data_IF_382465407548
#
_entry.id   IF_382465407548
#
_cell.length_a   1.000
_cell.length_b   1.000
_cell.length_c   1.000
_cell.angle_alpha   90.00
_cell.angle_beta   90.00
_cell.angle_gamma   90.00
#
_symmetry.space_group_name_H-M   'P 1'
#
loop_
_entity.id
_entity.type
_entity.pdbx_description
1 polymer ?
#
# COMPACT_ATOMS: atom_id res chain seq x y z
N UNK A 1 -19.63 14.30 0.70
CA UNK A 1 -19.08 13.84 1.54
C UNK A 1 -19.30 12.27 0.68
N UNK A 2 -18.07 11.89 -0.15
CA UNK A 2 -17.93 10.40 -0.59
C UNK A 2 -18.24 9.22 0.55
N UNK A 3 -19.52 8.28 0.36
CA UNK A 3 -19.60 7.71 1.02
C UNK A 3 -18.32 6.56 1.66
N UNK A 4 -18.15 6.51 2.50
CA UNK A 4 -16.75 5.87 3.66
C UNK A 4 -16.95 4.31 2.32
N UNK A 5 -15.59 4.03 2.23
CA UNK A 5 -15.56 2.68 1.51
C UNK A 5 -15.61 1.28 2.47
N UNK A 6 -16.56 0.47 2.07
CA UNK A 6 -16.73 -0.70 2.57
C UNK A 6 -16.01 -1.88 2.56
N UNK A 7 -16.20 -2.75 3.25
CA UNK A 7 -15.21 -4.20 2.89
C UNK A 7 -16.24 -4.94 3.05
N UNK A 8 -16.41 -6.60 2.78
CA UNK A 8 -16.61 -7.17 3.28
C UNK A 8 -15.44 -8.36 3.52
N UNK A 9 -15.76 -8.93 4.45
CA UNK A 9 -15.02 -9.56 5.03
C UNK A 9 -15.00 -11.08 5.86
N UNK A 10 -14.30 -11.82 4.75
CA UNK A 10 -14.72 -13.53 5.38
C UNK A 10 -13.63 -14.03 6.15
N UNK A 11 -13.80 -15.24 6.64
CA UNK A 11 -12.52 -15.33 7.59
C UNK A 11 -12.64 -16.75 7.40
N UNK A 12 -11.12 -17.50 7.42
CA UNK A 12 -11.13 -19.13 7.03
C UNK A 12 -10.53 -19.91 9.15
N UNK A 13 -10.14 -20.92 8.46
CA UNK A 13 -9.50 -21.20 9.94
C UNK A 13 -8.37 -21.33 9.96
N UNK A 14 -7.18 -20.18 8.71
CA UNK A 14 -6.11 -20.34 8.29
C UNK A 14 -5.99 -18.80 7.71
N UNK A 15 -7.18 -17.78 7.28
CA UNK A 15 -7.42 -17.04 6.14
C UNK A 15 -7.67 -15.93 6.53
N UNK A 16 -7.35 -14.18 6.36
CA UNK A 16 -8.87 -13.43 6.75
C UNK A 16 -8.81 -12.68 5.30
N UNK A 17 -9.84 -12.45 4.67
CA UNK A 17 -9.80 -11.57 3.03
C UNK A 17 -10.90 -10.60 3.61
N UNK A 18 -10.23 -9.24 3.19
CA UNK A 18 -11.36 -8.37 2.83
C UNK A 18 -11.13 -7.73 1.88
N UNK A 19 -12.45 -7.77 0.94
CA UNK A 19 -12.85 -7.66 -0.40
C UNK A 19 -13.25 -6.21 -0.39
N UNK A 20 -13.33 -5.05 -1.22
CA UNK A 20 -13.86 -3.90 -1.42
C UNK A 20 -15.43 -4.20 -2.29
N UNK A 21 -16.05 -3.59 -1.39
CA UNK A 21 -17.97 -3.93 -1.52
C UNK A 21 -17.90 -2.97 -3.03
N UNK A 22 -17.68 -3.60 -3.92
CA UNK A 22 -18.19 -3.47 -5.57
C UNK A 22 -17.38 -4.05 -6.52
N UNK A 23 -16.81 -5.05 -6.17
CA UNK A 23 -15.76 -5.67 -6.52
C UNK A 23 -16.85 -7.20 -6.90
N UNK A 24 -17.18 -7.64 -8.05
CA UNK A 24 -18.18 -9.18 -8.71
C UNK A 24 -16.61 -10.19 -8.50
N UNK A 25 -17.70 -11.45 -8.20
CA UNK A 25 -16.22 -12.62 -8.08
C UNK A 25 -17.40 -13.77 -8.66
N UNK A 26 -16.57 -13.83 -9.82
CA UNK A 26 -16.88 -15.10 -11.37
C UNK A 26 -16.60 -16.03 -11.12
N UNK A 27 -15.43 -16.21 -10.03
CA UNK A 27 -14.83 -17.17 -9.73
C UNK A 27 -15.04 -18.49 -9.30
N UNK A 28 -15.10 -19.91 -9.73
CA UNK A 28 -15.08 -21.10 -8.94
C UNK A 28 -15.27 -21.14 -6.99
N UNK A 29 -16.21 -20.97 -6.38
CA UNK A 29 -16.37 -20.79 -4.78
C UNK A 29 -16.30 -19.47 -4.77
N UNK A 30 -16.54 -18.73 -5.13
CA UNK A 30 -16.02 -17.07 -4.65
C UNK A 30 -15.59 -16.79 -4.49
N UNK A 31 -15.76 -15.65 -3.41
CA UNK A 31 -14.92 -14.82 -2.63
C UNK A 31 -14.64 -15.87 -1.23
N UNK A 32 -15.45 -17.05 -1.17
CA UNK A 32 -15.02 -17.95 0.14
C UNK A 32 -13.94 -18.87 -0.53
N UNK A 33 -13.90 -19.31 -1.85
CA UNK A 33 -12.85 -20.12 -2.37
C UNK A 33 -11.71 -19.25 -1.81
N UNK A 34 -11.29 -18.00 -2.27
CA UNK A 34 -10.33 -17.08 -1.83
C UNK A 34 -9.71 -17.31 -0.51
N UNK A 35 -10.37 -18.00 0.42
CA UNK A 35 -9.96 -18.12 1.40
C UNK A 35 -8.75 -19.16 1.62
N UNK A 36 -8.98 -19.86 0.70
CA UNK A 36 -8.07 -20.97 0.42
C UNK A 36 -7.62 -20.94 -0.66
N UNK A 37 -7.45 -20.98 -1.87
CA UNK A 37 -6.51 -20.31 -3.48
C UNK A 37 -6.36 -19.26 -3.66
N UNK A 38 -6.56 -18.23 -2.99
CA UNK A 38 -6.38 -16.69 -3.17
C UNK A 38 -5.09 -16.25 -3.78
N UNK A 39 -4.00 -17.17 -2.83
CA UNK A 39 -2.74 -16.77 -3.30
C UNK A 39 -2.32 -17.60 -4.41
N UNK A 40 -2.65 -18.26 -4.59
CA UNK A 40 -2.46 -19.20 -6.26
C UNK A 40 -3.03 -18.69 -7.31
N UNK A 41 -4.54 -18.15 -6.84
CA UNK A 41 -5.10 -17.29 -8.34
C UNK A 41 -4.29 -15.44 -8.36
N UNK A 42 -3.53 -15.08 -7.27
CA UNK A 42 -3.22 -13.84 -7.52
C UNK A 42 -1.77 -13.88 -8.36
N UNK A 43 -1.27 -15.56 -8.06
CA UNK A 43 -0.14 -15.77 -8.43
C UNK A 43 -0.41 -15.67 -10.79
N UNK A 44 -1.36 -17.06 -10.72
CA UNK A 44 -1.73 -16.96 -12.35
C UNK A 44 -2.27 -15.92 -12.53
N UNK A 45 -2.97 -14.55 -12.00
CA UNK A 45 -3.16 -13.52 -12.59
C UNK A 45 -1.43 -12.37 -12.55
N UNK A 46 -0.67 -12.46 -11.98
CA UNK A 46 0.54 -11.87 -11.93
C UNK A 46 1.53 -12.46 -13.12
N UNK A 47 1.08 -13.67 -13.34
CA UNK A 47 2.27 -14.30 -14.59
C UNK A 47 1.25 -13.55 -16.09
N UNK A 48 -0.10 -13.70 -15.74
CA UNK A 48 -0.44 -13.34 -17.04
C UNK A 48 -0.27 -11.85 -17.51
N UNK A 49 0.17 -11.11 -16.56
CA UNK A 49 0.14 -9.57 -16.88
C UNK A 49 1.51 -8.87 -16.62
N UNK A 50 2.62 -10.15 -16.01
CA UNK A 50 3.84 -9.67 -15.68
C UNK A 50 4.35 -8.63 -14.84
N UNK A 51 5.45 -8.41 -14.57
CA UNK A 51 5.88 -7.32 -13.54
C UNK A 51 5.55 -6.05 -13.79
N UNK A 52 5.68 -4.98 -12.65
CA UNK A 52 5.20 -3.38 -13.01
C UNK A 52 6.39 -2.67 -13.01
N UNK A 53 7.37 -3.17 -11.73
CA UNK A 53 8.51 -1.71 -11.39
C UNK A 53 9.22 -2.48 -10.29
N UNK A 54 10.61 -2.24 -10.35
CA UNK A 54 11.55 -2.25 -9.17
C UNK A 54 12.54 -3.42 -8.83
N UNK A 55 14.28 -3.09 -8.54
CA UNK A 55 14.82 -3.99 -7.94
C UNK A 55 15.19 -3.88 -6.42
N UNK A 56 13.91 -3.61 -6.25
CA UNK A 56 13.49 -3.63 -4.84
C UNK A 56 13.72 -5.27 -3.93
N UNK A 57 13.61 -5.17 -2.77
CA UNK A 57 13.29 -6.48 -1.78
C UNK A 57 12.13 -7.25 -2.18
N UNK A 58 10.69 -6.43 -2.53
CA UNK A 58 10.00 -7.03 -2.73
C UNK A 58 9.23 -6.97 -4.31
N UNK A 59 8.85 -8.04 -4.97
CA UNK A 59 8.24 -7.19 -6.67
C UNK A 59 7.10 -7.21 -6.50
N UNK A 60 6.48 -6.03 -7.21
CA UNK A 60 5.27 -5.45 -7.56
C UNK A 60 4.76 -5.91 -9.09
N UNK A 61 3.10 -6.59 -9.11
CA UNK A 61 3.11 -7.54 -10.40
C UNK A 61 1.80 -6.96 -10.64
N UNK A 62 1.36 -6.87 -11.75
CA UNK A 62 -0.19 -6.32 -12.05
C UNK A 62 -1.11 -7.42 -11.75
N UNK A 63 -2.34 -7.35 -11.47
CA UNK A 63 -3.23 -8.73 -11.43
C UNK A 63 -4.24 -7.95 -11.95
N UNK A 64 -5.45 -8.63 -12.07
CA UNK A 64 -6.97 -8.45 -11.84
C UNK A 64 -7.48 -9.43 -11.19
N UNK A 65 -8.63 -8.68 -10.40
CA UNK A 65 -9.05 -9.26 -9.59
C UNK A 65 -10.43 -8.38 -9.29
N UNK A 66 -11.79 -9.44 -9.59
CA UNK A 66 -13.04 -8.93 -9.48
C UNK A 66 -13.28 -7.84 -10.72
N UNK A 67 -12.93 -8.10 -11.72
CA UNK A 67 -12.56 -7.39 -13.15
C UNK A 67 -11.71 -6.24 -13.14
N UNK A 68 -11.27 -5.69 -12.06
CA UNK A 68 -10.59 -4.77 -11.87
C UNK A 68 -8.92 -4.64 -12.46
N UNK A 69 -8.14 -4.00 -12.55
CA UNK A 69 -6.59 -3.67 -12.62
C UNK A 69 -6.28 -3.16 -11.44
N UNK A 70 -5.58 -4.50 -10.90
CA UNK A 70 -4.66 -3.96 -9.45
C UNK A 70 -3.34 -4.10 -9.56
N UNK A 71 -2.53 -3.89 -8.08
CA UNK A 71 -0.79 -3.78 -7.87
C UNK A 71 -1.06 -4.74 -6.94
N UNK A 72 -0.47 -5.96 -6.85
CA UNK A 72 -0.52 -6.62 -6.43
C UNK A 72 1.36 -6.66 -5.61
N UNK A 73 1.34 -6.67 -3.90
CA UNK A 73 2.01 -7.17 -3.17
C UNK A 73 1.86 -7.44 -2.26
N UNK A 74 3.05 -8.19 -1.80
CA UNK A 74 3.40 -9.33 -0.69
C UNK A 74 4.06 -9.36 0.34
N UNK A 75 3.98 -8.98 2.09
CA UNK A 75 4.64 -8.86 2.70
C UNK A 75 4.88 -10.16 3.96
N UNK A 76 5.83 -10.57 4.69
CA UNK A 76 5.55 -11.19 5.57
C UNK A 76 5.52 -10.77 7.27
N UNK A 77 5.08 -11.53 7.71
CA UNK A 77 5.39 -11.18 9.19
C UNK A 77 5.10 -12.33 10.38
N UNK A 78 5.91 -12.05 11.47
CA UNK A 78 6.20 -13.29 12.30
C UNK A 78 7.59 -13.77 12.64
N UNK A 79 7.87 -14.41 13.82
CA UNK A 79 9.06 -14.57 13.72
C UNK A 79 9.42 -14.81 15.44
N UNK A 80 10.27 -15.67 16.05
CA UNK A 80 10.35 -15.56 17.10
C UNK A 80 11.64 -14.59 17.96
N UNK A 81 11.14 -13.38 18.08
CA UNK A 81 11.46 -12.36 18.63
C UNK A 81 10.58 -11.24 19.34
N UNK A 82 9.46 -11.78 20.16
CA UNK A 82 8.56 -10.41 20.72
C UNK A 82 7.55 -11.13 21.42
N UNK A 83 7.45 -11.79 22.00
CA UNK A 83 6.16 -11.76 23.12
C UNK A 83 5.20 -13.21 22.79
N UNK A 84 5.51 -14.56 23.44
CA UNK A 84 4.89 -15.57 22.73
C UNK A 84 3.12 -15.76 23.28
N UNK A 85 2.41 -14.35 23.33
CA UNK A 85 1.05 -14.41 23.35
C UNK A 85 0.50 -13.41 22.38
N UNK A 86 1.49 -12.59 21.96
CA UNK A 86 0.86 -11.17 21.06
C UNK A 86 0.95 -11.22 19.23
N UNK A 87 1.98 -12.05 18.73
CA UNK A 87 2.23 -12.73 17.83
C UNK A 87 1.25 -12.82 17.14
N UNK A 88 0.02 -13.79 17.55
CA UNK A 88 -0.80 -14.69 16.31
C UNK A 88 -2.03 -13.98 15.53
N UNK A 89 -2.41 -12.43 16.19
CA UNK A 89 -3.27 -11.31 16.20
C UNK A 89 -2.93 -10.07 14.90
N UNK A 90 -1.43 -9.92 15.61
CA UNK A 90 -0.49 -9.10 15.03
C UNK A 90 -0.01 -8.76 13.31
N UNK A 91 -0.29 -10.25 13.11
CA UNK A 91 -0.26 -10.23 11.31
C UNK A 91 -1.64 -9.48 11.09
N UNK A 92 -2.98 -10.60 11.30
CA UNK A 92 -3.82 -9.73 10.75
C UNK A 92 -4.14 -8.45 10.83
N UNK A 93 -4.43 -8.23 12.16
CA UNK A 93 -5.01 -6.77 12.74
C UNK A 93 -3.66 -5.59 12.11
N UNK A 94 -2.68 -5.79 11.54
CA UNK A 94 -1.69 -4.90 11.16
C UNK A 94 -2.07 -4.98 9.47
N UNK A 95 -2.77 -6.17 8.64
CA UNK A 95 -3.37 -5.93 7.33
C UNK A 95 -4.62 -5.06 7.52
N UNK A 96 -5.45 -5.27 8.56
CA UNK A 96 -6.61 -4.78 8.74
C UNK A 96 -6.65 -3.44 8.89
N UNK A 97 -5.50 -2.77 9.56
CA UNK A 97 -5.23 -1.38 10.14
C UNK A 97 -4.70 -0.63 8.93
N UNK A 98 -4.07 -1.22 7.77
CA UNK A 98 -3.73 -1.08 6.56
C UNK A 98 -4.83 -0.93 5.72
N UNK A 99 -5.67 -1.52 5.66
CA UNK A 99 -6.94 -1.66 4.63
C UNK A 99 -7.90 -0.32 4.96
N UNK A 100 -8.12 -0.20 6.75
CA UNK A 100 -8.66 0.58 6.92
C UNK A 100 -8.43 2.07 7.20
N UNK A 101 -6.76 2.23 7.04
CA UNK A 101 -5.77 3.75 6.81
C UNK A 101 -5.66 3.91 5.45
N UNK A 102 -6.11 3.32 4.62
CA UNK A 102 -6.25 3.67 3.18
C UNK A 102 -7.50 3.99 2.91
N UNK A 103 -8.79 3.47 3.57
CA UNK A 103 -10.26 3.75 3.54
C UNK A 103 -10.44 5.20 4.07
N UNK A 104 -9.63 5.34 5.52
CA UNK A 104 -9.97 6.88 6.10
C UNK A 104 -9.11 7.82 5.51
N UNK A 105 -7.84 7.83 4.57
CA UNK A 105 -6.70 8.50 4.02
C UNK A 105 -7.48 9.17 3.19
N UNK A 106 -8.38 8.49 2.48
CA UNK A 106 -9.22 8.52 0.85
C UNK A 106 -10.50 9.12 1.26
N UNK A 107 -11.23 9.04 2.36
CA UNK A 107 -12.54 9.60 2.66
C UNK A 107 -12.05 11.12 3.40
N UNK A 108 -10.91 11.27 3.79
CA UNK A 108 -10.04 12.57 4.26
C UNK A 108 -9.67 13.57 2.63
N UNK A 109 -9.82 12.71 1.19
CA UNK A 109 -9.59 13.63 0.30
C UNK A 109 -8.04 12.87 -0.01
N UNK A 110 -6.99 12.55 0.71
CA UNK A 110 -5.97 12.00 0.61
C UNK A 110 -6.04 11.05 -0.48
N UNK A 111 -5.06 11.37 -2.09
CA UNK A 111 -5.00 10.76 -2.99
C UNK A 111 -4.28 9.27 -2.65
N UNK A 112 -4.27 8.23 -2.22
CA UNK A 112 -3.91 6.96 -1.93
C UNK A 112 -4.99 6.06 -3.16
N UNK A 113 -4.34 5.40 -3.47
CA UNK A 113 -4.70 3.82 -4.16
C UNK A 113 -5.94 3.37 -3.00
N UNK A 114 -7.16 3.11 -3.74
CA UNK A 114 -8.30 2.24 -3.40
C UNK A 114 -7.56 0.64 -2.71
N UNK A 115 -7.77 0.02 -1.44
CA UNK A 115 -7.58 -1.16 -1.36
C UNK A 115 -8.83 -2.05 -1.97
N UNK A 116 -8.38 -2.64 -3.29
CA UNK A 116 -9.21 -3.60 -3.71
C UNK A 116 -9.46 -5.45 -3.13
N UNK A 117 -8.32 -5.55 -2.79
CA UNK A 117 -8.47 -6.88 -1.83
C UNK A 117 -7.37 -7.04 -0.83
N UNK A 118 -7.74 -7.28 0.13
CA UNK A 118 -6.52 -7.95 1.06
C UNK A 118 -6.76 -9.03 1.60
N UNK A 119 -5.56 -10.36 1.55
CA UNK A 119 -5.85 -11.47 2.12
C UNK A 119 -4.28 -11.43 3.11
N UNK A 120 -4.81 -11.76 3.95
CA UNK A 120 -3.71 -12.29 5.42
C UNK A 120 -3.92 -14.00 5.25
N UNK A 121 -2.76 -14.65 4.86
CA UNK A 121 -2.99 -16.15 5.33
C UNK A 121 -2.00 -16.59 5.72
N UNK A 122 -2.19 -17.84 6.60
CA UNK A 122 -1.08 -18.07 7.41
C UNK A 122 -0.59 -19.60 6.97
N UNK A 123 0.95 -19.28 7.42
CA UNK A 123 2.60 -20.22 6.69
C UNK A 123 2.70 -20.42 7.77
N UNK A 124 2.60 -21.24 9.01
CA UNK A 124 3.24 -21.85 9.69
C UNK A 124 2.91 -21.08 10.96
N UNK A 125 3.99 -20.62 11.08
CA UNK A 125 4.29 -19.71 12.87
C UNK A 125 4.35 -17.92 11.80
N UNK A 126 4.21 -18.02 10.79
CA UNK A 126 4.12 -16.48 9.61
C UNK A 126 2.86 -16.27 9.34
N UNK A 127 2.49 -15.06 9.33
CA UNK A 127 1.13 -14.41 8.51
C UNK A 127 1.69 -13.73 6.94
N UNK A 128 1.56 -13.98 5.82
CA UNK A 128 1.72 -13.86 4.80
C UNK A 128 0.84 -12.46 4.25
N UNK A 129 0.92 -11.51 4.21
CA UNK A 129 -0.05 -10.64 3.72
C UNK A 129 -0.16 -10.26 2.37
N UNK A 130 -1.28 -10.33 1.48
CA UNK A 130 -1.00 -9.76 0.17
C UNK A 130 -2.16 -8.90 0.44
N UNK A 131 -1.67 -7.80 -0.38
CA UNK A 131 -2.41 -6.46 -0.80
C UNK A 131 -2.57 -6.33 -2.18
N UNK A 132 -3.80 -6.34 -2.84
CA UNK A 132 -4.12 -5.71 -3.77
C UNK A 132 -4.74 -4.18 -4.07
N UNK A 133 -3.73 -3.37 -4.59
CA UNK A 133 -4.52 -2.16 -5.00
C UNK A 133 -4.80 -1.42 -5.87
N UNK A 134 -5.59 -0.19 -6.13
CA UNK A 134 -6.24 0.23 -7.49
C UNK A 134 -4.58 0.59 -8.61
N UNK A 135 -4.46 -0.24 -9.78
CA UNK A 135 -3.31 0.31 -10.84
C UNK A 135 -3.97 1.99 -11.13
N UNK A 136 -2.53 3.02 -10.08
CA UNK A 136 -2.44 4.06 -11.01
C UNK A 136 -1.49 4.69 -11.87
N UNK A 137 -2.31 4.37 -13.43
CA UNK A 137 -2.06 4.33 -14.44
C UNK A 137 -1.22 5.97 -15.08
N UNK A 138 -0.64 5.93 -15.93
CA UNK A 138 0.34 6.93 -16.34
C UNK A 138 0.60 7.41 -15.60
N UNK A 139 1.79 6.74 -14.39
CA UNK A 139 2.24 8.19 -12.99
C UNK A 139 3.66 7.10 -13.28
N UNK A 140 4.60 8.00 -12.93
CA UNK A 140 5.63 7.99 -12.32
C UNK A 140 6.26 8.43 -11.15
N UNK A 141 7.35 7.82 -10.32
CA UNK A 141 7.41 7.83 -8.81
C UNK A 141 7.98 9.64 -8.94
N UNK A 142 7.41 10.37 -7.55
CA UNK A 142 8.23 11.47 -7.63
C UNK A 142 10.21 11.74 -7.80
N UNK A 143 10.20 10.23 -7.12
CA UNK A 143 11.82 10.32 -7.56
C UNK A 143 12.34 9.92 -8.69
N UNK A 144 11.71 9.58 -9.70
CA UNK A 144 11.88 9.21 -11.36
C UNK A 144 11.95 10.77 -11.85
N UNK A 145 11.22 11.43 -11.39
CA UNK A 145 10.79 13.08 -11.89
C UNK A 145 11.43 14.03 -10.96
N UNK A 146 12.23 13.77 -9.75
CA UNK A 146 12.50 14.64 -8.75
C UNK A 146 13.24 15.81 -9.41
N UNK A 147 13.70 16.23 -10.69
CA UNK A 147 14.20 17.44 -11.63
C UNK A 147 12.76 18.67 -11.98
N UNK A 148 11.75 18.10 -11.80
CA UNK A 148 10.44 18.75 -12.06
C UNK A 148 10.06 19.51 -10.79
N UNK A 149 10.11 20.80 -10.95
CA UNK A 149 9.94 21.48 -9.40
C UNK A 149 7.95 21.28 -9.25
N UNK A 150 7.71 21.69 -10.17
CA UNK A 150 5.85 21.01 -9.84
C UNK A 150 5.69 20.09 -9.16
N UNK A 151 5.91 18.64 -9.54
CA UNK A 151 6.32 17.29 -8.85
C UNK A 151 6.59 17.25 -7.78
N UNK A 152 7.66 18.25 -7.04
CA UNK A 152 8.44 18.30 -5.64
C UNK A 152 7.08 19.05 -5.02
N UNK A 153 6.73 20.38 -5.10
CA UNK A 153 5.52 21.13 -4.87
C UNK A 153 4.48 20.07 -4.77
N UNK A 154 3.84 19.48 -5.83
CA UNK A 154 2.50 18.81 -5.40
C UNK A 154 3.16 17.69 -4.47
N UNK A 155 4.30 16.52 -4.26
CA UNK A 155 4.63 15.93 -3.35
C UNK A 155 4.78 16.74 -1.95
N UNK A 156 5.13 17.42 -1.51
CA UNK A 156 5.20 18.40 -0.57
C UNK A 156 3.64 19.26 0.20
N UNK A 157 3.15 19.07 -0.79
CA UNK A 157 1.29 19.90 -0.63
C UNK A 157 0.90 18.57 -0.05
N UNK A 158 0.99 17.32 -0.89
CA UNK A 158 0.25 16.13 0.08
C UNK A 158 1.18 15.83 1.19
N UNK A 159 1.99 15.53 1.21
CA UNK A 159 3.20 15.70 2.67
C UNK A 159 2.61 16.63 3.87
N UNK A 160 2.35 17.81 3.62
CA UNK A 160 1.51 18.74 4.47
C UNK A 160 0.62 18.60 4.62
N UNK A 161 -0.40 17.69 3.89
CA UNK A 161 -1.65 17.08 4.21
C UNK A 161 -1.43 16.09 4.95
N UNK A 162 -0.71 15.15 4.64
CA UNK A 162 -0.93 13.81 5.64
C UNK A 162 -0.43 14.33 7.05
N UNK A 163 0.73 15.37 7.00
CA UNK A 163 0.93 15.36 8.62
C UNK A 163 0.09 16.42 9.22
N UNK A 164 -0.95 17.01 8.65
CA UNK A 164 -1.77 17.66 9.78
C UNK A 164 -3.21 16.73 9.89
N UNK A 165 -3.07 15.90 9.03
CA UNK A 165 -3.61 14.67 9.43
C UNK A 165 -3.57 13.80 11.12
N UNK A 166 -1.82 13.78 11.19
CA UNK A 166 -1.38 13.15 12.01
C UNK A 166 -0.87 11.99 11.49
N UNK A 167 -1.22 11.73 10.22
CA UNK A 167 -0.10 10.64 9.38
C UNK A 167 0.99 10.49 9.61
N UNK A 168 1.66 8.82 10.49
CA UNK A 168 2.65 8.69 11.05
C UNK A 168 2.72 7.68 9.90
N UNK A 169 3.61 7.98 9.09
CA UNK A 169 4.05 6.76 8.01
C UNK A 169 5.76 6.67 8.31
N UNK A 170 6.53 5.30 8.02
CA UNK A 170 7.68 5.22 8.74
C UNK A 170 8.18 4.76 7.51
N UNK A 171 7.83 4.97 6.46
CA UNK A 171 8.81 5.04 4.92
C UNK A 171 7.70 5.77 3.91
N UNK A 172 7.54 6.92 4.44
CA UNK A 172 7.08 8.29 3.56
C UNK A 172 8.90 8.78 2.59
N UNK A 173 9.33 8.69 1.66
CA UNK A 173 9.69 8.76 1.05
C UNK A 173 9.60 9.29 -0.86
N UNK A 174 10.49 9.62 -1.58
CA UNK A 174 9.45 9.88 -3.18
C UNK A 174 9.81 8.89 -3.92
N UNK A 175 10.01 7.38 -3.87
CA UNK A 175 9.51 6.15 -4.16
C UNK A 175 8.34 5.86 -4.12
N UNK A 176 8.16 5.85 -2.89
CA UNK A 176 6.85 5.81 -2.12
C UNK A 176 5.49 6.74 -2.78
N UNK A 177 5.55 7.94 -3.69
CA UNK A 177 4.77 8.50 -4.12
C UNK A 177 4.85 8.56 -5.50
N UNK A 178 3.86 8.49 -6.41
CA UNK A 178 3.33 8.66 -7.67
C UNK A 178 3.00 9.98 -8.29
N UNK A 179 3.37 10.22 -9.25
CA UNK A 179 2.56 11.89 -10.16
C UNK A 179 1.70 10.96 -10.93
N UNK A 180 0.79 11.49 -11.17
CA UNK A 180 -0.16 11.38 -12.77
C UNK A 180 -0.30 13.09 -13.11
N UNK A 181 0.37 12.93 -14.57
CA UNK A 181 0.37 13.99 -15.34
C UNK A 181 -0.42 14.37 -15.70
N UNK A 182 -1.93 13.53 -15.85
CA UNK A 182 -3.27 14.39 -16.62
C UNK A 182 -3.88 14.57 -15.30
N UNK A 183 -4.01 14.81 -13.99
CA UNK A 183 -4.54 15.24 -12.62
C UNK A 183 -3.83 16.12 -12.06
N UNK A 184 -2.49 16.49 -12.18
CA UNK A 184 -1.55 16.72 -11.68
C UNK A 184 -1.56 16.07 -10.29
N UNK A 185 -1.56 15.38 -9.70
CA UNK A 185 -1.62 14.71 -8.39
C UNK A 185 -0.71 13.93 -7.74
N UNK A 186 -0.27 14.31 -6.57
CA UNK A 186 0.45 13.11 -5.51
C UNK A 186 -0.15 11.81 -5.25
N UNK A 187 0.27 10.49 -5.35
CA UNK A 187 -0.76 9.37 -4.54
C UNK A 187 0.62 9.36 -3.40
N UNK A 188 -0.60 8.80 -2.47
CA UNK A 188 0.30 8.58 -1.87
C UNK A 188 0.52 6.74 -1.80
N UNK A 189 1.87 5.73 -1.83
CA UNK A 189 1.91 4.80 -1.64
C UNK A 189 2.35 4.01 -0.26
N UNK A 190 1.86 2.87 -0.09
CA UNK A 190 2.35 1.93 0.25
C UNK A 190 2.05 2.61 2.33
N UNK A 191 1.37 2.15 2.78
CA UNK A 191 1.05 2.37 3.77
C UNK A 191 1.20 0.81 5.34
N UNK A 192 2.23 -0.01 4.57
CA UNK A 192 2.36 -0.78 5.71
C UNK A 192 3.24 -0.26 6.79
N UNK A 193 2.41 -0.57 8.10
CA UNK A 193 3.14 -0.30 9.66
C UNK A 193 2.71 1.72 9.63
N UNK A 194 2.03 2.04 8.79
CA UNK A 194 1.61 3.48 9.19
C UNK A 194 0.33 3.65 10.25
N UNK A 195 -0.03 4.93 10.68
CA UNK A 195 -1.08 4.94 11.27
C UNK A 195 -1.20 6.68 11.42
N UNK A 196 -2.56 6.78 11.80
CA UNK A 196 -2.99 8.15 12.09
C UNK A 196 -2.56 8.49 13.40
N UNK A 197 -2.62 9.44 14.11
CA UNK A 197 -2.11 9.85 15.58
C UNK A 197 -3.71 10.94 15.69
N UNK A 198 -4.25 10.60 16.81
CA UNK A 198 -5.47 11.39 16.88
C UNK A 198 -5.18 13.41 17.42
N UNK A 199 -3.81 13.61 17.14
CA UNK A 199 -3.39 15.15 16.22
C UNK A 199 -2.21 15.27 14.98
N UNK A 200 -2.55 16.26 14.66
CA UNK A 200 -1.37 17.19 13.76
C UNK A 200 -0.08 16.16 14.23
N UNK A 201 1.07 15.96 13.29
CA UNK A 201 2.24 16.35 13.73
C UNK A 201 3.05 17.09 14.16
N UNK A 202 3.90 17.30 15.07
CA UNK A 202 4.61 18.57 15.67
C UNK A 202 5.54 19.09 14.77
N UNK A 203 5.87 19.82 14.76
CA UNK A 203 6.73 20.69 13.76
C UNK A 203 8.56 19.90 13.72
N UNK A 204 8.57 19.53 14.77
CA UNK A 204 9.86 18.49 15.03
C UNK A 204 9.93 17.38 14.32
N UNK A 205 8.82 16.70 14.02
CA UNK A 205 7.88 15.82 13.74
C UNK A 205 7.80 15.26 12.34
N UNK A 206 7.29 16.66 11.45
CA UNK A 206 7.28 17.31 10.67
C UNK A 206 8.79 17.27 9.72
N UNK A 207 9.67 17.70 10.29
CA UNK A 207 11.05 18.29 9.63
C UNK A 207 11.84 17.06 10.16
N UNK A 208 12.29 16.13 11.34
CA UNK A 208 12.72 15.22 10.95
C UNK A 208 12.39 13.73 9.38
N UNK A 209 10.86 13.87 9.22
CA UNK A 209 10.74 13.67 8.09
C UNK A 209 10.77 13.86 6.78
N UNK A 210 10.71 15.04 6.66
CA UNK A 210 11.29 16.02 5.45
C UNK A 210 12.56 15.78 5.31
N UNK A 211 13.21 15.88 6.47
CA UNK A 211 14.91 15.30 6.42
C UNK A 211 15.04 13.98 5.64
N UNK A 212 14.68 13.36 6.47
CA UNK A 212 14.51 11.59 5.69
C UNK A 212 14.29 11.37 4.13
N UNK A 213 13.17 12.46 3.90
CA UNK A 213 12.52 12.74 1.92
C UNK A 213 14.07 12.89 2.04
N UNK A 214 14.57 14.15 2.43
CA UNK A 214 15.95 14.76 1.49
C UNK A 214 16.91 13.92 1.58
N UNK A 215 16.76 13.15 2.30
CA UNK A 215 18.35 12.39 2.30
C UNK A 215 18.29 11.06 1.65
N UNK A 216 16.64 10.61 1.42
CA UNK A 216 16.66 9.42 -0.32
C UNK A 216 16.96 9.94 -1.28
N UNK A 217 16.58 11.38 -1.48
CA UNK A 217 16.49 12.29 -3.07
C UNK A 217 18.10 12.32 -2.84
N UNK A 218 19.03 12.59 -2.07
CA UNK A 218 20.78 12.83 -1.98
C UNK A 218 21.13 11.30 -2.34
N UNK A 219 20.92 10.56 -1.24
CA UNK A 219 21.49 8.79 -1.67
C UNK A 219 21.29 8.04 -2.90
N UNK A 220 19.85 8.32 -3.05
CA UNK A 220 20.15 7.95 -5.22
C UNK A 220 20.47 8.63 -6.15
N UNK A 221 20.12 10.06 -5.49
CA UNK A 221 21.05 11.24 -6.81
C UNK A 221 22.05 10.53 -7.06
N UNK A 222 23.28 9.75 -6.32
CA UNK A 222 24.36 9.52 -6.80
C UNK A 222 24.57 8.20 -7.43
N UNK A 223 22.99 7.28 -7.86
CA UNK A 223 23.20 5.95 -7.85
C UNK A 223 21.52 6.39 -9.27
N UNK A 224 22.35 6.43 -10.52
CA UNK A 224 21.81 6.84 -11.60
C UNK A 224 22.64 7.12 -12.67
N UNK A 225 22.93 6.59 -14.08
CA UNK A 225 22.97 5.27 -14.44
C UNK A 225 24.45 5.09 -15.07
N UNK A 226 25.02 3.78 -15.57
CA UNK A 226 25.85 3.71 -16.82
C UNK A 226 24.77 3.27 -17.85
N UNK A 227 25.01 4.01 -18.27
CA UNK A 227 24.41 3.84 -19.74
C UNK A 227 23.82 2.22 -20.39
#
# INVERSE_FOLDING_TARGET
MPNPETYSILAGKASRLWVFEGLACSDEGGWEGWLVDGEERLSVSANAHGKIVGQGRNPVWRVDVGGFRGVWKTHWHGGLLGGILRARYWGVDRLESEVHLAAALRAAGVATPRVLLALAARSGLFWKHHIVTEEIRNSATVFELRNRREVLEAAHHLMRKVFNLGLWAPDLHPGNLLWVEETKQCYLLDLAGARLLNRPLTDLECAARLDRFNRFMHKYSQRHPRS
#
